data_IF_914197457411
#
_entry.id   IF_914197457411
#
_cell.length_a   1.000
_cell.length_b   1.000
_cell.length_c   1.000
_cell.angle_alpha   90.00
_cell.angle_beta   90.00
_cell.angle_gamma   90.00
#
_symmetry.space_group_name_H-M   'P 1'
#
loop_
_entity.id
_entity.type
_entity.pdbx_description
1 polymer ?
#
# COMPACT_ATOMS: atom_id res chain seq x y z
N UNK A 1 23.00 -34.66 33.64
CA UNK A 1 22.65 -35.76 34.32
C UNK A 1 21.23 -35.54 35.32
N UNK A 2 19.88 -36.54 34.69
CA UNK A 2 18.66 -36.94 35.11
C UNK A 2 17.99 -36.12 35.77
N UNK A 3 16.39 -36.04 34.88
CA UNK A 3 15.99 -36.97 35.04
C UNK A 3 14.34 -36.54 33.90
N UNK A 4 14.05 -37.05 32.74
CA UNK A 4 12.42 -37.10 32.76
C UNK A 4 11.74 -37.38 33.67
N UNK A 5 10.27 -36.59 33.17
CA UNK A 5 8.49 -37.33 33.83
C UNK A 5 8.03 -36.52 32.95
N UNK A 6 7.27 -37.44 31.72
CA UNK A 6 6.37 -38.31 31.66
C UNK A 6 5.07 -37.83 31.51
N UNK A 7 4.07 -38.86 30.74
CA UNK A 7 2.76 -38.60 30.85
C UNK A 7 1.97 -37.36 29.91
N UNK A 8 1.50 -38.04 29.01
CA UNK A 8 0.56 -38.41 28.71
C UNK A 8 -0.85 -38.40 29.10
N UNK A 9 -2.21 -37.79 28.42
CA UNK A 9 -2.94 -38.32 27.86
C UNK A 9 -3.78 -37.60 26.35
N UNK A 10 -4.33 -38.53 25.99
CA UNK A 10 -5.66 -38.06 25.41
C UNK A 10 -7.08 -37.56 25.42
N UNK A 11 -7.45 -36.37 24.95
CA UNK A 11 -9.28 -36.67 24.75
C UNK A 11 -9.22 -35.80 23.35
N UNK A 12 -10.16 -36.42 22.10
CA UNK A 12 -10.95 -36.30 21.13
C UNK A 12 -11.83 -36.57 22.14
N UNK A 13 -12.88 -35.33 21.38
CA UNK A 13 -14.10 -35.03 21.90
C UNK A 13 -15.04 -34.67 20.79
N UNK A 14 -15.51 -35.47 19.52
CA UNK A 14 -16.32 -35.30 18.54
C UNK A 14 -17.64 -34.83 19.23
N UNK A 15 -18.38 -33.37 19.45
CA UNK A 15 -19.24 -32.74 19.50
C UNK A 15 -19.63 -32.33 18.16
N UNK A 16 -21.46 -33.21 17.80
CA UNK A 16 -21.88 -32.50 16.99
C UNK A 16 -22.08 -31.68 15.82
N UNK A 17 -22.71 -32.18 14.58
CA UNK A 17 -23.30 -31.62 13.64
C UNK A 17 -24.34 -30.66 13.55
N UNK A 18 -24.05 -28.96 13.21
CA UNK A 18 -25.66 -28.08 12.98
C UNK A 18 -26.25 -28.73 11.78
N UNK A 19 -27.38 -28.82 12.84
CA UNK A 19 -28.72 -29.45 11.53
C UNK A 19 -28.63 -28.72 10.48
N UNK A 20 -29.19 -29.07 9.68
CA UNK A 20 -29.06 -28.27 8.09
C UNK A 20 -30.86 -28.13 8.83
N UNK A 21 -31.46 -27.19 8.74
CA UNK A 21 -32.76 -26.67 8.24
C UNK A 21 -33.09 -25.04 8.05
N UNK A 22 -33.72 -24.91 6.53
CA UNK A 22 -34.35 -23.79 5.90
C UNK A 22 -33.44 -22.73 5.69
N UNK A 23 -33.38 -22.80 3.97
CA UNK A 23 -33.61 -22.09 2.81
C UNK A 23 -34.05 -20.72 3.43
N UNK A 24 -32.96 -19.61 3.31
CA UNK A 24 -33.71 -18.47 2.60
C UNK A 24 -32.68 -18.05 1.19
N UNK A 25 -33.17 -17.40 0.45
CA UNK A 25 -32.80 -16.85 -0.96
C UNK A 25 -31.65 -15.86 -0.26
N UNK A 26 -30.43 -16.47 -0.07
CA UNK A 26 -29.25 -14.80 -0.05
C UNK A 26 -28.39 -15.07 -1.38
N UNK A 27 -28.56 -15.66 -2.07
CA UNK A 27 -27.28 -15.73 -3.55
C UNK A 27 -26.90 -14.76 -4.08
N UNK A 28 -28.28 -13.46 -4.25
CA UNK A 28 -27.95 -12.40 -5.00
C UNK A 28 -26.80 -11.25 -4.54
N UNK A 29 -27.03 -11.35 -2.91
CA UNK A 29 -26.04 -10.48 -2.14
C UNK A 29 -24.28 -10.95 -1.92
N UNK A 30 -24.62 -11.88 -2.07
CA UNK A 30 -22.75 -12.48 -2.47
C UNK A 30 -21.84 -12.52 -3.44
N UNK A 31 -22.47 -12.88 -4.48
CA UNK A 31 -22.33 -12.58 -6.16
C UNK A 31 -21.49 -11.02 -6.28
N UNK A 32 -22.67 -10.34 -5.81
CA UNK A 32 -22.41 -8.41 -6.15
C UNK A 32 -21.02 -8.41 -5.48
N UNK A 33 -20.33 -8.89 -4.13
CA UNK A 33 -19.59 -8.42 -3.34
C UNK A 33 -17.84 -9.13 -3.95
N UNK A 34 -18.32 -10.48 -4.48
CA UNK A 34 -17.39 -11.37 -4.60
C UNK A 34 -16.77 -10.41 -6.59
N UNK A 35 -17.78 -10.14 -7.37
CA UNK A 35 -17.65 -9.72 -8.06
C UNK A 35 -16.78 -8.49 -8.39
N UNK A 36 -17.19 -7.15 -7.11
CA UNK A 36 -16.22 -6.12 -6.85
C UNK A 36 -15.06 -6.11 -6.07
N UNK A 37 -14.97 -7.42 -5.07
CA UNK A 37 -13.52 -7.72 -4.99
C UNK A 37 -12.73 -7.96 -5.46
N UNK A 38 -12.99 -8.87 -6.69
CA UNK A 38 -12.63 -8.91 -8.36
C UNK A 38 -11.90 -8.35 -9.24
N UNK A 39 -12.46 -7.19 -9.38
CA UNK A 39 -12.60 -5.72 -10.11
C UNK A 39 -11.62 -5.08 -9.26
N UNK A 40 -11.68 -4.54 -8.30
CA UNK A 40 -10.69 -4.28 -7.28
C UNK A 40 -9.23 -4.38 -7.22
N UNK A 41 -9.01 -6.24 -7.26
CA UNK A 41 -8.08 -6.50 -7.35
C UNK A 41 -7.19 -7.03 -8.64
N UNK A 42 -7.75 -6.69 -9.37
CA UNK A 42 -7.52 -6.58 -10.72
C UNK A 42 -6.97 -5.57 -10.93
N UNK A 43 -7.69 -3.82 -10.87
CA UNK A 43 -7.15 -2.58 -10.66
C UNK A 43 -5.77 -2.76 -9.80
N UNK A 44 -5.94 -3.26 -8.73
CA UNK A 44 -4.47 -3.57 -7.78
C UNK A 44 -3.30 -4.12 -8.73
N UNK A 45 -3.35 -4.90 -9.10
CA UNK A 45 -2.72 -6.51 -9.78
C UNK A 45 -1.91 -5.42 -10.28
N UNK A 46 -2.62 -4.46 -12.09
CA UNK A 46 -2.43 -3.71 -12.94
C UNK A 46 -1.49 -2.37 -12.27
N UNK A 47 -1.84 -2.12 -11.05
CA UNK A 47 -1.29 -0.65 -10.76
C UNK A 47 -0.03 -1.48 -10.20
N UNK A 48 -0.09 -2.72 -9.06
CA UNK A 48 0.98 -2.76 -8.66
C UNK A 48 2.60 -3.60 -9.83
N UNK A 49 2.02 -3.97 -10.60
CA UNK A 49 2.62 -4.42 -12.00
C UNK A 49 3.46 -2.85 -12.66
N UNK A 50 2.76 -1.81 -12.92
CA UNK A 50 3.30 -0.50 -13.51
C UNK A 50 4.22 -0.09 -12.61
N UNK A 51 3.99 0.16 -11.28
CA UNK A 51 4.86 0.59 -9.97
C UNK A 51 6.19 -0.03 -10.23
N UNK A 52 5.85 -1.96 -10.19
CA UNK A 52 7.52 -2.69 -10.35
C UNK A 52 7.98 -2.00 -11.37
N UNK A 53 7.51 -1.87 -12.82
CA UNK A 53 8.44 -1.23 -13.67
C UNK A 53 9.02 -0.24 -13.52
N UNK A 54 8.60 0.72 -13.39
CA UNK A 54 8.49 2.25 -12.65
C UNK A 54 10.36 1.83 -12.35
N UNK A 55 9.94 1.18 -11.02
CA UNK A 55 11.07 0.94 -9.74
C UNK A 55 11.97 -0.15 -10.81
N UNK A 56 11.87 -0.91 -11.69
CA UNK A 56 13.16 -1.01 -12.10
C UNK A 56 14.17 0.38 -12.89
N UNK A 57 13.77 1.18 -13.12
CA UNK A 57 14.82 2.59 -13.88
C UNK A 57 15.41 3.03 -12.78
N UNK A 58 16.85 3.02 -13.76
CA UNK A 58 17.77 3.87 -12.57
C UNK A 58 17.45 5.04 -11.95
N UNK A 59 16.84 6.08 -12.37
CA UNK A 59 16.18 7.03 -11.34
C UNK A 59 15.60 6.31 -10.48
N UNK A 60 14.94 5.32 -10.47
CA UNK A 60 13.84 5.16 -9.38
C UNK A 60 14.88 4.44 -8.42
N UNK A 61 15.80 3.37 -8.64
CA UNK A 61 16.92 2.65 -7.84
C UNK A 61 17.97 4.17 -7.29
N UNK A 62 18.64 4.93 -7.78
CA UNK A 62 19.05 5.57 -7.20
C UNK A 62 18.06 6.75 -5.83
N UNK A 63 16.80 7.37 -6.54
CA UNK A 63 15.86 7.74 -5.84
C UNK A 63 15.75 7.14 -4.62
N UNK A 64 15.33 5.48 -4.67
CA UNK A 64 15.21 4.75 -3.74
C UNK A 64 16.80 4.71 -2.57
N UNK A 65 18.00 4.83 -2.85
CA UNK A 65 19.01 4.71 -2.56
C UNK A 65 19.05 5.93 -1.59
N UNK A 66 18.69 7.10 -2.49
CA UNK A 66 19.81 8.29 -1.56
C UNK A 66 18.52 9.39 -1.28
N UNK A 67 17.02 9.03 -1.74
CA UNK A 67 16.56 10.45 -1.47
C UNK A 67 15.26 9.63 -0.92
N UNK A 68 14.74 8.99 -1.20
CA UNK A 68 13.06 8.78 -0.58
C UNK A 68 13.42 6.99 -0.32
N UNK A 69 12.76 5.94 0.29
CA UNK A 69 12.68 4.91 0.50
C UNK A 69 11.16 4.73 -0.28
N UNK A 70 11.58 4.03 -1.43
CA UNK A 70 10.35 3.39 -2.02
C UNK A 70 10.25 2.63 -1.92
N UNK A 71 11.06 1.94 -1.03
CA UNK A 71 10.74 -0.30 -0.93
C UNK A 71 10.92 -0.30 0.09
N UNK A 72 10.06 -1.45 0.11
CA UNK A 72 9.80 -1.89 1.53
C UNK A 72 11.21 -2.32 2.45
N UNK A 73 11.79 -3.34 1.88
CA UNK A 73 13.31 -3.56 2.31
C UNK A 73 14.47 -2.78 1.81
N UNK A 74 14.49 -1.93 1.83
CA UNK A 74 15.62 -0.73 1.47
C UNK A 74 16.34 -0.84 2.57
N UNK A 75 17.36 -0.46 2.44
CA UNK A 75 19.08 -1.22 3.02
C UNK A 75 19.36 0.43 3.89
N UNK A 76 18.65 1.18 2.75
CA UNK A 76 19.18 2.87 3.27
C UNK A 76 18.31 3.56 4.19
N UNK A 77 17.16 2.94 4.58
CA UNK A 77 15.77 3.35 5.00
C UNK A 77 16.23 4.66 5.66
N UNK A 78 16.91 2.99 6.59
CA UNK A 78 17.08 4.07 8.37
C UNK A 78 18.12 5.24 8.24
N UNK A 79 18.93 5.55 7.56
CA UNK A 79 19.61 6.51 7.00
C UNK A 79 19.14 7.59 6.43
N UNK A 80 17.74 7.26 5.39
CA UNK A 80 17.24 8.52 4.81
C UNK A 80 16.08 9.12 5.98
N UNK A 81 15.65 8.22 6.62
CA UNK A 81 14.26 8.64 7.64
C UNK A 81 15.23 9.79 8.90
N UNK A 82 16.41 9.39 8.85
CA UNK A 82 17.07 10.28 9.96
C UNK A 82 17.81 11.30 9.37
N UNK A 83 18.30 11.59 8.21
CA UNK A 83 18.69 12.55 7.67
C UNK A 83 18.44 13.98 7.38
N UNK A 84 19.18 15.05 8.23
CA UNK A 84 18.93 16.44 8.34
C UNK A 84 19.35 16.76 6.87
N UNK A 85 19.87 16.12 6.18
CA UNK A 85 20.13 16.84 4.89
C UNK A 85 19.26 17.73 3.67
N UNK A 86 19.53 18.66 3.13
CA UNK A 86 18.55 19.00 1.80
C UNK A 86 19.14 17.98 0.93
N UNK A 87 18.26 18.00 -0.19
CA UNK A 87 18.60 16.85 -1.48
C UNK A 87 19.72 18.40 -2.32
N UNK A 88 20.68 18.07 -2.66
CA UNK A 88 21.26 17.82 -4.10
C UNK A 88 20.10 18.44 -5.43
N UNK A 89 21.24 19.34 -5.80
CA UNK A 89 20.42 19.87 -7.69
C UNK A 89 20.13 18.56 -8.34
N UNK A 90 21.24 17.74 -8.17
CA UNK A 90 21.31 16.13 -8.99
C UNK A 90 19.95 15.38 -8.27
N UNK A 91 20.29 15.46 -7.20
CA UNK A 91 19.27 14.19 -6.47
C UNK A 91 17.44 14.99 -6.40
N UNK A 92 17.74 16.65 -6.96
CA UNK A 92 16.31 16.80 -6.83
C UNK A 92 16.03 17.18 -9.01
N UNK A 93 16.50 17.04 -9.19
CA UNK A 93 16.43 16.57 -10.96
C UNK A 93 15.95 15.14 -11.56
N UNK A 94 16.64 13.99 -10.46
CA UNK A 94 16.77 12.88 -10.98
C UNK A 94 15.28 12.38 -10.18
N UNK A 95 14.96 13.17 -9.39
CA UNK A 95 13.65 13.20 -8.45
C UNK A 95 12.40 13.84 -9.14
N UNK A 96 12.65 14.51 -9.80
CA UNK A 96 11.72 15.30 -10.74
C UNK A 96 11.50 14.19 -11.95
N UNK A 97 12.57 13.28 -12.66
CA UNK A 97 12.27 12.41 -13.58
C UNK A 97 11.71 11.24 -12.85
N UNK A 98 11.58 11.48 -11.95
CA UNK A 98 10.87 9.74 -11.26
C UNK A 98 9.78 10.00 -11.07
N UNK A 99 9.51 10.99 -10.66
CA UNK A 99 8.00 11.48 -10.61
C UNK A 99 6.96 11.54 -11.41
N UNK A 100 7.94 12.26 -13.00
CA UNK A 100 7.05 12.12 -14.22
C UNK A 100 6.70 10.90 -14.75
N UNK A 101 7.87 9.61 -14.16
CA UNK A 101 7.88 8.09 -14.30
C UNK A 101 6.83 7.52 -13.97
N UNK A 102 6.04 8.01 -12.69
CA UNK A 102 5.25 7.70 -11.44
C UNK A 102 3.78 7.96 -12.42
N UNK A 103 3.90 9.09 -13.05
CA UNK A 103 2.65 9.90 -13.54
C UNK A 103 1.82 8.72 -14.78
N UNK A 104 2.24 7.75 -15.46
CA UNK A 104 1.70 6.38 -16.05
C UNK A 104 1.23 5.45 -15.05
N UNK A 105 1.55 5.74 -14.31
CA UNK A 105 0.46 4.59 -13.49
C UNK A 105 -0.56 4.76 -12.87
N UNK A 106 -0.72 6.37 -12.58
CA UNK A 106 -2.05 6.92 -11.52
C UNK A 106 -3.36 6.61 -12.61
N UNK A 107 -3.16 6.54 -13.87
CA UNK A 107 -4.09 6.57 -14.64
C UNK A 107 -5.29 5.22 -14.42
N UNK A 108 -4.67 4.39 -13.67
CA UNK A 108 -5.09 2.70 -13.57
C UNK A 108 -5.70 2.49 -12.22
N UNK A 109 -5.79 4.15 -11.49
CA UNK A 109 -6.88 4.02 -10.64
C UNK A 109 -7.88 4.36 -10.62
N UNK A 110 -8.22 5.01 -11.77
CA UNK A 110 -9.60 5.59 -12.46
C UNK A 110 -10.33 4.20 -12.84
N UNK A 111 -9.35 2.81 -13.28
CA UNK A 111 -10.51 1.84 -13.18
C UNK A 111 -10.98 1.19 -12.15
N UNK A 112 -10.98 1.67 -11.12
CA UNK A 112 -11.72 1.23 -9.81
C UNK A 112 -13.46 1.69 -9.49
N UNK A 113 -14.08 0.31 -9.40
CA UNK A 113 -15.48 0.41 -9.94
C UNK A 113 -16.05 1.42 -8.76
N UNK A 114 -15.81 2.73 -7.85
CA UNK A 114 -16.49 2.93 -6.89
C UNK A 114 -15.73 4.53 -6.68
N UNK A 115 -16.01 5.37 -7.29
CA UNK A 115 -15.17 7.09 -6.82
C UNK A 115 -15.04 7.20 -5.60
N UNK A 116 -15.54 6.95 -4.79
CA UNK A 116 -14.33 7.27 -3.34
C UNK A 116 -13.76 6.00 -3.17
N UNK A 117 -13.39 4.92 -3.94
CA UNK A 117 -11.78 4.22 -4.04
C UNK A 117 -11.09 5.39 -4.90
N UNK A 118 -11.56 5.75 -6.10
CA UNK A 118 -10.73 6.77 -7.01
C UNK A 118 -10.40 7.79 -6.05
N UNK A 119 -11.05 8.44 -5.57
CA UNK A 119 -10.68 9.64 -4.34
C UNK A 119 -9.53 9.28 -3.47
N UNK A 120 -9.81 8.09 -2.34
CA UNK A 120 -8.20 8.08 -1.64
C UNK A 120 -7.09 7.84 -2.77
N UNK A 121 -7.04 7.23 -4.06
CA UNK A 121 -5.42 7.42 -4.63
C UNK A 121 -5.21 8.71 -4.94
N UNK A 122 -6.19 9.50 -5.48
CA UNK A 122 -5.80 10.83 -6.08
C UNK A 122 -5.44 11.44 -4.55
N UNK A 123 -6.27 11.79 -3.81
CA UNK A 123 -5.83 12.51 -2.39
C UNK A 123 -4.06 11.96 -2.33
N UNK A 124 -3.79 10.79 -2.03
CA UNK A 124 -2.39 9.86 -2.26
C UNK A 124 -1.76 10.59 -2.35
N UNK A 125 -1.88 10.46 -3.91
CA UNK A 125 -0.83 11.05 -5.19
C UNK A 125 -0.70 12.58 -4.92
N UNK A 126 -1.75 13.25 -4.50
CA UNK A 126 -1.58 15.04 -4.25
C UNK A 126 -0.75 14.88 -3.28
N UNK A 127 -1.10 14.21 -2.06
CA UNK A 127 -0.30 14.56 -1.15
C UNK A 127 1.26 14.27 -1.17
N UNK A 128 1.44 13.07 -1.72
CA UNK A 128 3.16 12.62 -2.11
C UNK A 128 3.78 13.96 -3.10
N UNK A 129 2.78 14.55 -3.92
CA UNK A 129 3.06 15.81 -4.82
C UNK A 129 3.67 16.50 -3.85
N UNK A 130 2.86 17.18 -3.00
CA UNK A 130 3.23 18.06 -2.48
C UNK A 130 4.44 17.84 -1.34
N UNK A 131 5.03 16.54 -1.22
CA UNK A 131 6.25 16.39 -0.77
C UNK A 131 7.47 16.45 -1.38
N UNK A 132 7.00 15.95 -2.48
CA UNK A 132 8.07 16.08 -3.59
C UNK A 132 8.17 17.14 -3.85
N UNK A 133 7.44 18.38 -3.65
CA UNK A 133 7.39 19.52 -4.45
C UNK A 133 8.07 20.09 -3.22
N UNK A 134 8.07 20.16 -1.92
CA UNK A 134 8.78 21.06 -0.52
C UNK A 134 9.95 20.42 -0.43
N UNK A 135 10.38 19.02 -1.29
CA UNK A 135 11.30 18.72 -0.75
C UNK A 135 12.44 18.84 -2.13
N UNK A 136 12.09 18.95 -3.39
CA UNK A 136 12.84 19.41 -4.71
C UNK A 136 13.15 21.32 -4.39
N UNK A 137 11.88 21.58 -3.52
CA UNK A 137 12.09 23.42 -3.23
C UNK A 137 13.13 23.55 -2.21
N UNK A 138 13.78 22.28 -1.61
CA UNK A 138 14.46 22.24 -0.39
C UNK A 138 14.06 23.44 0.80
N UNK A 139 12.51 23.04 1.08
CA UNK A 139 11.91 23.12 2.13
C UNK A 139 12.18 22.36 3.04
N UNK A 140 12.25 21.70 2.71
CA UNK A 140 12.14 20.06 3.81
C UNK A 140 13.20 19.07 3.86
N UNK A 141 13.80 18.53 4.92
CA UNK A 141 14.95 17.73 4.54
C UNK A 141 14.89 15.99 4.39
N UNK A 142 15.44 15.93 3.38
CA UNK A 142 15.22 14.11 3.51
C UNK A 142 14.58 12.90 4.22
N UNK A 143 14.72 13.61 5.47
CA UNK A 143 14.28 12.94 7.10
C UNK A 143 13.24 13.02 7.17
N UNK A 144 12.45 14.21 6.64
CA UNK A 144 11.40 14.98 6.31
C UNK A 144 10.41 14.57 5.58
N UNK A 145 11.01 14.45 4.53
CA UNK A 145 10.11 14.11 2.99
C UNK A 145 9.91 12.24 3.51
N UNK A 146 10.45 11.48 3.88
CA UNK A 146 10.52 10.40 4.37
C UNK A 146 9.39 10.25 4.81
N UNK A 147 9.26 11.21 6.08
CA UNK A 147 8.71 10.72 7.67
C UNK A 147 6.96 10.92 6.95
N UNK A 148 6.95 12.17 6.49
CA UNK A 148 5.68 12.45 5.70
C UNK A 148 5.20 11.77 4.83
N UNK A 149 5.95 11.47 3.75
CA UNK A 149 5.40 10.37 2.62
C UNK A 149 4.99 8.76 3.50
N UNK A 150 6.09 8.37 4.67
CA UNK A 150 5.08 7.52 5.58
C UNK A 150 4.01 7.24 5.96
N UNK A 151 3.57 8.59 6.53
CA UNK A 151 2.51 9.04 7.01
C UNK A 151 1.41 9.27 6.08
N UNK A 152 1.27 9.92 4.76
CA UNK A 152 0.52 9.27 3.61
C UNK A 152 0.14 8.19 3.55
N UNK A 153 1.17 7.34 3.14
CA UNK A 153 0.78 6.09 2.96
C UNK A 153 0.07 5.75 4.42
N UNK A 154 0.09 5.51 5.45
CA UNK A 154 -0.70 5.14 6.51
C UNK A 154 -1.94 5.64 6.21
N UNK A 155 -1.98 7.15 6.38
CA UNK A 155 -3.80 7.50 5.89
C UNK A 155 -4.37 6.75 4.94
N UNK A 156 -3.76 6.77 3.67
CA UNK A 156 -3.89 6.36 2.85
C UNK A 156 -4.65 4.92 2.69
N UNK A 157 -3.69 3.97 3.74
CA UNK A 157 -4.09 2.26 4.18
C UNK A 157 -5.77 2.53 5.28
N UNK A 158 -5.54 3.34 5.85
CA UNK A 158 -6.90 3.32 6.55
C UNK A 158 -8.19 3.87 6.13
N UNK A 159 -8.03 4.93 5.43
CA UNK A 159 -9.22 5.17 4.34
C UNK A 159 -9.45 4.23 3.36
N UNK A 160 -8.72 3.33 2.47
CA UNK A 160 -8.89 2.44 1.63
C UNK A 160 -10.04 1.43 2.37
N UNK A 161 -8.98 1.07 3.72
CA UNK A 161 -9.39 0.16 4.98
C UNK A 161 -11.01 0.50 4.77
N UNK A 162 -11.31 1.51 5.11
CA UNK A 162 -12.83 2.14 5.84
C UNK A 162 -13.56 2.13 4.39
N UNK A 163 -13.56 2.50 3.30
CA UNK A 163 -13.96 2.51 1.95
C UNK A 163 -14.65 0.95 1.56
N UNK A 164 -13.32 -0.40 1.94
CA UNK A 164 -13.82 -1.29 1.50
C UNK A 164 -15.01 -1.68 2.74
N UNK A 165 -14.27 -1.42 3.59
CA UNK A 165 -15.62 -2.12 4.89
C UNK A 165 -17.04 -1.33 4.68
N UNK A 166 -17.14 -0.26 4.01
CA UNK A 166 -18.10 0.37 3.87
C UNK A 166 -19.06 -0.61 2.81
N UNK A 167 -18.76 -0.93 1.86
CA UNK A 167 -18.65 -1.41 0.36
C UNK A 167 -19.18 -3.15 0.71
N UNK A 168 -18.91 -3.69 1.94
CA UNK A 168 -19.16 -5.13 2.24
C UNK A 168 -20.29 -4.87 3.09
N UNK A 169 -20.69 -3.53 3.67
CA UNK A 169 -21.81 -3.42 4.36
C UNK A 169 -23.01 -3.11 3.83
N UNK A 170 -22.95 -2.52 2.51
CA UNK A 170 -24.17 -2.08 1.30
C UNK A 170 -24.40 -3.37 0.58
#
# INVERSE_FOLDING_TARGET
MKKILSYICLSTVILAGCASNKSNSSDAISASNDGLQKQVQAVQQKMSACIADVNKTEDAKYVDSYVIAITPNNPNAKKLFNSADFITDEQATILKRFKDSTLQCRGITKELPKPEMVAVYEYYYSKVDDVYADLISKRITIGVANQERSMRIQYTREKWAAVMKAQKAS
#
